data_IF_524522648694
#
_entry.id   IF_524522648694
#
_cell.length_a   1.000
_cell.length_b   1.000
_cell.length_c   1.000
_cell.angle_alpha   90.00
_cell.angle_beta   90.00
_cell.angle_gamma   90.00
#
_symmetry.space_group_name_H-M   'P 1'
#
loop_
_entity.id
_entity.type
_entity.pdbx_description
1 polymer ?
#
# COMPACT_ATOMS: atom_id res chain seq x y z
N UNK A 1 16.81 -2.53 -8.00
CA UNK A 1 16.29 -1.58 -6.74
C UNK A 1 15.29 -0.06 -7.31
N UNK A 2 13.86 0.05 -7.39
CA UNK A 2 13.66 1.18 -8.37
C UNK A 2 13.70 2.00 -6.79
N UNK A 3 13.10 3.40 -7.12
CA UNK A 3 12.95 4.49 -6.20
C UNK A 3 12.10 4.47 -5.14
N UNK A 4 11.15 3.46 -5.74
CA UNK A 4 10.42 3.12 -4.03
C UNK A 4 10.83 2.04 -3.64
N UNK A 5 11.26 0.96 -3.90
CA UNK A 5 11.97 -0.13 -3.12
C UNK A 5 12.74 0.13 -1.97
N UNK A 6 13.91 1.81 -2.52
CA UNK A 6 14.49 2.28 -1.50
C UNK A 6 13.90 2.57 -0.44
N UNK A 7 12.58 3.67 -0.72
CA UNK A 7 11.81 4.33 0.29
C UNK A 7 11.01 3.18 1.29
N UNK A 8 10.42 2.11 0.03
CA UNK A 8 9.87 0.89 0.99
C UNK A 8 10.73 0.26 2.50
N UNK A 9 11.67 0.35 2.03
CA UNK A 9 12.75 0.10 3.09
C UNK A 9 12.76 0.81 3.86
N UNK A 10 13.47 1.99 3.67
CA UNK A 10 13.63 2.81 4.61
C UNK A 10 12.38 3.29 5.58
N UNK A 11 11.17 2.95 5.14
CA UNK A 11 9.86 3.17 5.85
C UNK A 11 9.72 1.94 6.78
N UNK A 12 10.15 0.68 7.10
CA UNK A 12 10.41 -0.52 7.41
C UNK A 12 9.91 0.02 9.04
N UNK A 13 8.68 -0.73 9.55
CA UNK A 13 8.61 -1.02 10.65
C UNK A 13 9.46 -2.16 11.60
N UNK A 14 9.91 -1.60 12.91
CA UNK A 14 10.18 -2.98 13.49
C UNK A 14 8.54 -3.39 14.26
N UNK A 15 8.73 -4.68 14.02
CA UNK A 15 7.64 -5.60 14.62
C UNK A 15 8.34 -6.82 16.04
N UNK A 16 7.89 -6.91 16.85
CA UNK A 16 8.18 -7.36 17.99
C UNK A 16 7.74 -9.27 17.39
N UNK A 17 8.63 -9.72 16.99
CA UNK A 17 8.28 -11.04 16.70
C UNK A 17 8.98 -12.29 17.27
N UNK A 18 8.47 -13.02 18.53
CA UNK A 18 8.21 -13.36 19.29
C UNK A 18 10.21 -13.40 20.30
N UNK A 19 9.80 -12.16 20.92
CA UNK A 19 11.03 -11.53 21.21
C UNK A 19 12.17 -10.89 19.95
N UNK A 20 12.01 -11.29 18.60
CA UNK A 20 12.59 -10.76 18.23
C UNK A 20 12.31 -9.69 17.25
N UNK A 21 13.29 -8.45 17.01
CA UNK A 21 12.78 -7.50 16.25
C UNK A 21 12.78 -7.45 14.93
N UNK A 22 12.22 -7.53 13.86
CA UNK A 22 11.69 -8.00 12.45
C UNK A 22 11.30 -6.76 11.73
N UNK A 23 12.09 -6.40 10.99
CA UNK A 23 11.59 -4.75 9.91
C UNK A 23 9.93 -5.97 9.01
N UNK A 24 9.51 -4.82 9.26
CA UNK A 24 8.44 -5.14 8.24
C UNK A 24 7.56 -4.02 7.30
N UNK A 25 7.27 -3.86 5.98
CA UNK A 25 6.72 -3.18 5.79
C UNK A 25 5.44 -2.28 6.12
N UNK A 26 5.12 -1.44 5.86
CA UNK A 26 4.42 -0.42 6.22
C UNK A 26 3.05 -1.16 5.47
N UNK A 27 1.60 -0.29 6.58
CA UNK A 27 1.00 -0.98 5.85
C UNK A 27 0.38 -0.19 4.44
N UNK A 28 0.99 1.28 4.07
CA UNK A 28 0.53 1.68 3.02
C UNK A 28 1.42 1.03 2.03
N UNK A 29 3.28 0.53 2.57
CA UNK A 29 3.70 -0.13 1.41
C UNK A 29 3.35 -1.50 1.03
N UNK A 30 2.12 -2.31 1.85
CA UNK A 30 1.56 -3.26 1.56
C UNK A 30 0.49 -3.44 1.07
N UNK A 31 -0.48 -1.98 1.12
CA UNK A 31 -1.12 -1.97 -0.20
C UNK A 31 -0.35 -1.61 -1.68
N UNK A 32 0.14 -0.81 -1.96
CA UNK A 32 0.46 -0.25 -2.91
C UNK A 32 1.23 -1.85 -3.32
N UNK A 33 2.20 -2.57 -2.64
CA UNK A 33 3.02 -4.33 -3.37
C UNK A 33 1.78 -4.98 -3.89
N UNK A 34 0.11 -4.83 -2.97
CA UNK A 34 -0.47 -5.83 -3.16
C UNK A 34 -1.26 -4.78 -4.79
N UNK A 35 -1.93 -3.92 -4.74
CA UNK A 35 -2.51 -3.35 -6.09
C UNK A 35 -1.70 -3.39 -6.88
N UNK A 36 -0.01 -3.66 -6.94
CA UNK A 36 1.04 -3.19 -8.47
C UNK A 36 1.55 -4.83 -8.98
N UNK A 37 0.73 -5.57 -7.86
CA UNK A 37 1.12 -7.10 -8.11
C UNK A 37 -0.23 -7.82 -9.30
N UNK A 38 -1.20 -6.87 -8.82
CA UNK A 38 -1.98 -6.91 -9.62
C UNK A 38 -2.97 -8.37 -10.31
N UNK A 39 -2.74 -9.34 -8.97
CA UNK A 39 -3.80 -10.83 -8.90
C UNK A 39 -4.79 -10.02 -8.39
N UNK A 40 -5.94 -11.59 -8.76
CA UNK A 40 -7.42 -11.32 -8.52
C UNK A 40 -7.97 -10.85 -7.15
N UNK A 41 -7.17 -11.23 -6.19
CA UNK A 41 -7.74 -11.13 -4.90
C UNK A 41 -7.10 -9.85 -3.90
N UNK A 42 -6.62 -9.08 -4.96
CA UNK A 42 -5.76 -7.75 -4.39
C UNK A 42 -6.42 -6.61 -3.62
N UNK A 43 -7.80 -6.42 -4.16
CA UNK A 43 -8.47 -5.05 -4.07
C UNK A 43 -9.31 -5.41 -2.84
N UNK A 44 -9.96 -6.58 -2.14
CA UNK A 44 -10.52 -6.99 -1.12
C UNK A 44 -9.72 -7.00 0.05
N UNK A 45 -8.16 -7.62 -0.04
CA UNK A 45 -7.07 -7.61 0.81
C UNK A 45 -6.97 -5.99 1.33
N UNK A 46 -6.74 -5.18 0.38
CA UNK A 46 -6.26 -3.90 0.03
C UNK A 46 -7.03 -3.28 1.14
N UNK A 47 -8.72 -3.32 0.80
CA UNK A 47 -9.90 -2.70 1.19
C UNK A 47 -9.64 -3.17 3.10
N UNK A 48 -9.37 -4.89 3.27
CA UNK A 48 -9.24 -5.42 4.72
C UNK A 48 -8.16 -4.66 5.70
N UNK A 49 -7.24 -3.59 5.06
CA UNK A 49 -5.75 -3.12 5.48
C UNK A 49 -6.25 -1.93 5.92
N UNK A 50 -7.50 -1.63 4.47
CA UNK A 50 -8.27 0.14 4.87
C UNK A 50 -9.35 0.24 6.38
N UNK A 51 -10.34 -1.04 6.16
CA UNK A 51 -10.81 -0.87 7.32
C UNK A 51 -10.40 -0.80 8.34
N UNK A 52 -9.14 -1.71 8.74
CA UNK A 52 -8.36 -1.63 10.13
C UNK A 52 -7.87 -0.76 10.36
N UNK A 53 -7.11 -0.25 9.07
CA UNK A 53 -6.22 1.22 9.30
C UNK A 53 -6.56 2.43 9.16
N UNK A 54 -7.33 2.74 8.06
CA UNK A 54 -7.66 3.62 7.50
C UNK A 54 -7.13 5.45 8.09
N UNK A 55 -7.67 5.13 9.05
CA UNK A 55 -7.48 6.44 9.72
C UNK A 55 -6.41 6.59 10.19
N UNK A 56 -5.19 5.78 10.23
CA UNK A 56 -4.15 5.37 10.56
C UNK A 56 -2.57 6.02 9.39
N UNK A 57 -3.07 5.48 8.05
CA UNK A 57 -2.89 5.65 6.80
C UNK A 57 -2.27 6.85 6.15
N UNK A 58 -1.71 7.40 5.70
CA UNK A 58 -1.00 8.34 4.53
C UNK A 58 -1.16 8.16 3.48
N UNK A 59 -2.80 8.29 3.31
CA UNK A 59 -3.45 8.26 2.36
C UNK A 59 -2.85 9.56 0.84
N UNK A 60 -2.01 10.26 1.08
CA UNK A 60 -1.06 11.42 0.33
C UNK A 60 -0.04 10.68 -0.35
N UNK A 61 0.45 10.02 0.87
CA UNK A 61 1.69 9.17 0.23
C UNK A 61 1.11 7.40 -0.84
N UNK A 62 -0.04 7.14 -0.74
CA UNK A 62 -0.28 6.19 -1.81
C UNK A 62 -0.79 6.65 -2.68
N UNK A 63 -1.17 8.00 -2.73
CA UNK A 63 -1.69 8.77 -3.92
C UNK A 63 -0.40 9.36 -4.63
N UNK A 64 0.32 9.26 -4.08
CA UNK A 64 1.78 10.10 -4.79
C UNK A 64 2.36 8.72 -5.38
N UNK A 65 2.72 7.89 -4.72
CA UNK A 65 3.00 6.20 -5.29
C UNK A 65 2.44 5.84 -6.46
N UNK A 66 1.29 5.75 -6.62
CA UNK A 66 0.37 4.93 -7.15
C UNK A 66 -0.07 5.80 -8.36
N UNK A 67 0.02 7.25 -8.48
CA UNK A 67 0.36 8.30 -9.90
C UNK A 67 1.37 8.17 -10.57
N UNK A 68 2.89 7.63 -9.90
CA UNK A 68 3.86 7.57 -10.82
C UNK A 68 4.11 5.88 -10.78
N UNK A 69 3.77 5.18 -10.64
CA UNK A 69 2.95 3.81 -11.22
C UNK A 69 2.29 3.91 -12.47
N UNK A 70 0.91 4.59 -12.61
CA UNK A 70 -0.05 5.16 -13.51
C UNK A 70 0.53 4.51 -14.85
N UNK A 71 2.33 5.33 -15.06
CA UNK A 71 3.03 5.45 -16.52
C UNK A 71 3.54 4.33 -16.69
N UNK A 72 3.10 2.89 -15.69
CA UNK A 72 3.76 1.57 -16.08
C UNK A 72 2.50 1.16 -16.49
N UNK A 73 2.73 0.52 -18.07
CA UNK A 73 2.28 -0.48 -19.01
C UNK A 73 1.00 -1.50 -18.16
N UNK A 74 -0.45 -1.18 -17.86
CA UNK A 74 -1.56 -2.14 -17.36
C UNK A 74 -1.19 -1.91 -15.38
N UNK A 75 -0.53 -0.35 -15.17
CA UNK A 75 -1.17 0.20 -14.23
C UNK A 75 -1.80 1.31 -14.06
N UNK A 76 -2.23 1.77 -15.29
CA UNK A 76 -3.15 2.69 -15.19
C UNK A 76 -4.52 2.72 -14.54
N UNK A 77 -4.82 1.76 -13.75
CA UNK A 77 -5.77 1.73 -13.16
C UNK A 77 -5.45 2.03 -11.54
N UNK A 78 -4.28 2.24 -11.18
CA UNK A 78 -4.13 2.18 -9.70
C UNK A 78 -4.50 3.50 -9.09
N UNK A 79 -4.69 4.81 -9.63
CA UNK A 79 -4.92 6.19 -8.96
C UNK A 79 -6.28 5.99 -8.61
N UNK A 80 -7.42 4.80 -9.67
CA UNK A 80 -8.86 4.80 -9.39
C UNK A 80 -9.20 3.48 -8.01
N UNK A 81 -7.79 2.95 -8.26
CA UNK A 81 -8.42 2.10 -7.08
C UNK A 81 -7.85 2.22 -5.89
N UNK A 82 -7.14 3.28 -5.77
CA UNK A 82 -6.49 3.61 -4.27
C UNK A 82 -7.93 4.77 -4.01
N UNK A 83 -7.97 5.20 -4.40
CA UNK A 83 -9.48 6.18 -4.57
C UNK A 83 -10.52 5.35 -4.15
N UNK A 84 -11.04 4.43 -4.93
CA UNK A 84 -12.26 3.77 -3.86
C UNK A 84 -11.97 3.12 -2.46
N UNK A 85 -10.40 3.04 -2.66
CA UNK A 85 -10.32 2.36 -1.30
C UNK A 85 -10.21 3.55 -0.40
N UNK A 86 -9.82 4.69 -0.19
CA UNK A 86 -10.08 5.95 0.37
C UNK A 86 -11.74 6.06 0.78
N UNK A 87 -12.57 5.86 -0.03
CA UNK A 87 -14.08 6.11 0.05
C UNK A 87 -14.49 5.09 1.03
N UNK A 88 -14.57 3.71 0.97
CA UNK A 88 -14.52 2.99 1.72
C UNK A 88 -14.18 2.76 3.26
N UNK A 89 -13.32 3.78 3.71
CA UNK A 89 -12.80 4.08 4.85
C UNK A 89 -14.02 4.35 6.09
N UNK A 90 -15.04 4.67 5.94
CA UNK A 90 -15.99 5.60 6.60
C UNK A 90 -16.98 4.28 6.63
N UNK A 91 -17.11 2.97 6.28
CA UNK A 91 -18.24 2.01 6.82
C UNK A 91 -18.19 1.47 8.18
#
# INVERSE_FOLDING_TARGET
>A
MTPYEKVAIERAVEVDVAGVAVPFATAEDLIIHKLFAGRAVDLEDAATVVRRKGSELDWAYLEEWVRQFADVPGRESLPQQVKALKEQRGG
#
